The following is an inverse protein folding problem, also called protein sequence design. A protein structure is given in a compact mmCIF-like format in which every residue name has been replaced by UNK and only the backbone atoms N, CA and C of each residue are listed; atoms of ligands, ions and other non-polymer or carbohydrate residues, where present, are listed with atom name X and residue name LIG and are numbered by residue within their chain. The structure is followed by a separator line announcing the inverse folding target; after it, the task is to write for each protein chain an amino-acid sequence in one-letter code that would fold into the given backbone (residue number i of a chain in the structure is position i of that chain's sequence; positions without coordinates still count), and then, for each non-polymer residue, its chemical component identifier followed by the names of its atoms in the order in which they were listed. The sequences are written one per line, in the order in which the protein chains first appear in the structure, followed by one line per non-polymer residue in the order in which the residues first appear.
data_IF_555024618916
#
_entry.id   IF_555024618916
#
_cell.length_a   1.000
_cell.length_b   1.000
_cell.length_c   1.000
_cell.angle_alpha   90.00
_cell.angle_beta   90.00
_cell.angle_gamma   90.00
#
_symmetry.space_group_name_H-M   'P 1'
#
loop_
_entity.id
_entity.type
_entity.pdbx_description
1 polymer ?
#
# COMPACT_ATOMS: atom_id res chain seq x y z
N UNK A 1 -1.05 -65.06 -51.06
CA UNK A 1 -0.72 -66.82 -50.76
C UNK A 1 0.54 -66.07 -50.27
N UNK A 2 1.13 -66.28 -48.80
CA UNK A 2 0.41 -66.88 -47.85
C UNK A 2 1.58 -66.51 -46.82
N UNK A 3 1.35 -66.81 -45.63
CA UNK A 3 2.38 -67.12 -44.57
C UNK A 3 3.05 -65.88 -43.62
N UNK A 4 1.76 -65.01 -42.88
CA UNK A 4 2.31 -63.87 -42.15
C UNK A 4 1.51 -64.11 -41.05
N UNK A 5 0.76 -65.14 -40.96
CA UNK A 5 -0.37 -65.53 -39.67
C UNK A 5 0.21 -66.48 -38.75
N UNK A 6 1.37 -66.54 -38.40
CA UNK A 6 2.13 -67.35 -37.31
C UNK A 6 3.02 -67.14 -35.90
N UNK A 7 2.51 -65.79 -35.65
CA UNK A 7 2.67 -65.65 -33.77
C UNK A 7 1.78 -64.82 -33.22
N UNK A 8 0.57 -65.91 -32.98
CA UNK A 8 -0.35 -65.92 -32.42
C UNK A 8 0.04 -66.84 -30.80
N UNK A 9 0.04 -66.53 -29.55
CA UNK A 9 -0.03 -67.19 -28.48
C UNK A 9 1.04 -67.57 -27.60
N UNK A 10 1.37 -67.27 -26.05
CA UNK A 10 1.92 -67.42 -25.39
C UNK A 10 2.47 -66.12 -24.72
N UNK A 11 2.37 -65.58 -23.44
CA UNK A 11 1.27 -65.97 -22.56
C UNK A 11 0.85 -64.56 -21.65
N UNK A 12 -0.03 -64.65 -20.68
CA UNK A 12 -0.37 -63.86 -19.83
C UNK A 12 0.68 -63.63 -19.31
N UNK A 13 1.18 -61.94 -18.56
CA UNK A 13 1.80 -61.75 -17.33
C UNK A 13 0.94 -60.42 -16.98
N UNK A 14 -0.26 -60.80 -16.46
CA UNK A 14 -1.36 -60.22 -15.44
C UNK A 14 -0.58 -59.19 -14.26
N UNK A 15 -0.63 -57.82 -14.48
CA UNK A 15 -0.46 -57.17 -13.15
C UNK A 15 0.76 -56.29 -12.76
N UNK A 16 0.88 -55.26 -13.59
CA UNK A 16 0.98 -54.10 -12.87
C UNK A 16 -0.25 -52.96 -12.74
N UNK A 17 -0.70 -52.47 -11.49
CA UNK A 17 -1.64 -51.57 -11.95
C UNK A 17 -1.37 -50.10 -12.16
N UNK A 18 -1.98 -49.79 -13.04
CA UNK A 18 -1.69 -47.93 -12.96
C UNK A 18 -1.82 -47.80 -11.76
N UNK A 19 -0.83 -46.89 -11.50
CA UNK A 19 -0.36 -45.64 -10.38
C UNK A 19 -0.96 -44.80 -10.65
N UNK A 20 -2.33 -44.78 -10.47
CA UNK A 20 -2.91 -43.91 -10.85
C UNK A 20 -2.80 -43.21 -9.59
N UNK A 21 -1.64 -42.39 -9.65
CA UNK A 21 -1.65 -41.21 -8.67
C UNK A 21 -2.88 -40.64 -8.97
N UNK A 22 -3.51 -40.42 -7.75
CA UNK A 22 -4.51 -39.74 -6.92
C UNK A 22 -4.49 -38.56 -7.58
N UNK A 23 -4.96 -38.22 -8.31
CA UNK A 23 -4.89 -36.63 -9.32
C UNK A 23 -5.72 -35.39 -8.52
N UNK A 24 -6.38 -35.98 -7.16
CA UNK A 24 -7.22 -34.99 -6.70
C UNK A 24 -6.84 -34.50 -5.39
N UNK A 25 -5.37 -35.61 -4.64
CA UNK A 25 -4.64 -34.66 -3.66
C UNK A 25 -3.32 -33.76 -3.99
N UNK A 26 -3.21 -34.01 -5.76
CA UNK A 26 -1.99 -32.88 -5.63
C UNK A 26 -2.77 -31.73 -5.85
N UNK A 27 -3.74 -31.44 -6.78
CA UNK A 27 -4.66 -30.21 -7.21
C UNK A 27 -5.09 -29.78 -5.50
N UNK A 28 -5.27 -30.01 -4.53
CA UNK A 28 -5.66 -29.77 -2.43
C UNK A 28 -4.47 -28.89 -2.56
N UNK A 29 -3.25 -29.56 -2.47
CA UNK A 29 -1.98 -29.01 -2.28
C UNK A 29 -1.65 -27.51 -3.09
N UNK A 30 -1.63 -27.38 -4.35
CA UNK A 30 -1.60 -26.84 -5.18
C UNK A 30 -2.50 -25.13 -4.72
N UNK A 31 -3.97 -25.20 -4.03
CA UNK A 31 -4.95 -24.72 -3.75
C UNK A 31 -4.37 -23.56 -2.55
N UNK A 32 -2.80 -24.12 -1.59
CA UNK A 32 -2.72 -23.13 -0.32
C UNK A 32 -1.54 -22.57 -1.30
N UNK A 33 -1.51 -22.21 -2.58
CA UNK A 33 -0.41 -20.86 -2.86
C UNK A 33 -1.09 -19.70 -2.17
N UNK A 34 -0.50 -18.99 -1.49
CA UNK A 34 -0.71 -17.76 -0.59
C UNK A 34 -1.08 -17.20 -1.82
N UNK A 35 -2.68 -16.64 -1.41
CA UNK A 35 -3.45 -15.58 -2.74
C UNK A 35 -2.58 -14.35 -2.31
N UNK A 36 -2.03 -13.95 -3.32
CA UNK A 36 -1.30 -12.43 -3.24
C UNK A 36 -2.28 -11.40 -3.19
N UNK A 37 -3.39 -11.94 -3.50
CA UNK A 37 -4.76 -10.64 -3.11
C UNK A 37 -5.00 -10.74 -1.58
N UNK A 38 -4.59 -11.72 -0.48
CA UNK A 38 -4.33 -11.46 0.19
C UNK A 38 -3.69 -10.67 1.24
N UNK A 39 -2.45 -10.77 0.55
CA UNK A 39 -1.18 -9.86 1.07
C UNK A 39 -1.53 -8.23 0.53
N UNK A 40 -2.11 -8.25 -0.64
CA UNK A 40 -2.49 -6.74 -1.17
C UNK A 40 -3.64 -5.99 -0.31
N UNK A 41 -4.84 -6.77 0.35
CA UNK A 41 -6.07 -6.62 0.73
C UNK A 41 -5.38 -6.30 2.54
N UNK A 42 -4.36 -7.15 2.78
CA UNK A 42 -4.38 -6.65 4.32
C UNK A 42 -3.13 -5.36 4.09
N UNK A 43 -2.31 -5.03 3.17
CA UNK A 43 -1.53 -4.43 3.31
C UNK A 43 -2.15 -3.01 2.76
N UNK A 44 -3.30 -2.71 1.87
CA UNK A 44 -4.23 -1.75 1.98
C UNK A 44 -4.77 -1.49 2.79
N UNK A 45 -5.14 -2.73 4.05
CA UNK A 45 -6.42 -2.42 5.00
C UNK A 45 -5.31 -1.29 5.99
N UNK A 46 -4.25 -2.04 6.50
CA UNK A 46 -3.20 -1.82 7.09
C UNK A 46 -2.69 -0.05 6.80
N UNK A 47 -2.95 0.06 5.73
CA UNK A 47 -2.11 1.56 5.14
C UNK A 47 -3.89 2.44 5.27
N UNK A 48 -4.66 2.09 4.70
CA UNK A 48 -5.85 3.31 5.04
C UNK A 48 -6.26 3.19 6.54
N UNK A 49 -5.77 2.38 7.28
CA UNK A 49 -6.23 2.65 8.71
C UNK A 49 -5.20 3.59 9.01
N UNK A 50 -3.99 3.33 9.32
CA UNK A 50 -3.06 3.94 8.92
C UNK A 50 -2.96 5.42 8.68
N UNK A 51 -3.53 5.53 7.24
CA UNK A 51 -3.65 7.28 7.52
C UNK A 51 -4.85 8.11 7.64
N UNK A 52 -5.89 6.92 7.52
CA UNK A 52 -7.59 7.26 8.28
C UNK A 52 -7.06 7.90 9.64
N UNK A 53 -6.28 7.41 10.73
CA UNK A 53 -6.15 7.14 11.92
C UNK A 53 -5.23 8.62 12.19
N UNK A 54 -4.48 8.63 11.41
CA UNK A 54 -3.66 10.28 10.77
C UNK A 54 -4.45 11.58 10.41
N UNK A 55 -5.06 10.95 9.61
CA UNK A 55 -5.81 12.37 9.32
C UNK A 55 -6.94 12.52 10.96
N UNK A 56 -7.24 12.07 11.33
CA UNK A 56 -8.12 12.45 12.40
C UNK A 56 -7.58 12.92 13.29
N UNK A 57 -6.09 12.46 14.07
CA UNK A 57 -4.76 13.36 14.62
C UNK A 57 -4.37 14.46 14.34
N UNK A 58 -4.18 14.73 12.67
CA UNK A 58 -3.76 15.76 12.51
C UNK A 58 -5.11 17.07 12.76
N UNK A 59 -6.78 16.53 12.31
CA UNK A 59 -7.66 17.45 12.50
C UNK A 59 -8.05 18.28 13.45
N UNK A 60 -7.59 16.95 14.84
CA UNK A 60 -7.45 17.37 15.90
C UNK A 60 -6.32 18.79 16.26
N UNK A 61 -5.91 18.06 15.75
CA UNK A 61 -4.22 18.75 16.33
C UNK A 61 -4.73 20.71 15.52
N UNK A 62 -5.45 20.26 14.18
CA UNK A 62 -5.44 21.91 13.80
C UNK A 62 -6.63 22.26 14.38
N UNK A 63 -7.59 21.96 15.40
CA UNK A 63 -8.37 22.38 16.33
C UNK A 63 -7.94 23.04 17.46
N UNK A 64 -6.46 22.48 17.83
CA UNK A 64 -5.92 23.02 18.95
C UNK A 64 -4.84 24.25 18.71
N UNK A 65 -4.62 24.15 17.53
CA UNK A 65 -4.05 25.58 17.35
C UNK A 65 -4.99 26.48 16.74
N UNK A 66 -6.22 26.18 16.35
CA UNK A 66 -7.63 27.29 16.56
C UNK A 66 -8.17 27.52 17.53
N UNK A 67 -7.55 26.83 18.66
CA UNK A 67 -8.08 27.53 20.24
C UNK A 67 -6.76 28.28 20.62
N UNK A 68 -5.61 27.97 20.41
CA UNK A 68 -4.37 28.62 21.33
C UNK A 68 -4.64 29.74 19.84
N UNK A 69 -5.02 30.14 18.77
CA UNK A 69 -5.11 31.41 18.30
C UNK A 69 -6.31 31.98 18.84
N UNK A 70 -7.28 31.62 19.37
CA UNK A 70 -8.50 32.52 19.86
C UNK A 70 -8.29 33.05 21.36
N UNK A 71 -7.27 31.79 21.81
CA UNK A 71 -6.74 32.41 23.29
C UNK A 71 -5.97 33.70 23.14
N UNK A 72 -5.02 33.73 22.03
CA UNK A 72 -3.90 35.30 22.07
C UNK A 72 -4.85 36.18 20.95
N UNK A 73 -5.73 36.39 20.54
CA UNK A 73 -6.50 37.12 19.92
C UNK A 73 -7.41 37.85 21.16
N UNK A 74 -7.40 37.29 22.15
CA UNK A 74 -8.30 37.92 23.44
C UNK A 74 -7.92 38.53 23.91
N UNK A 75 -6.28 38.13 24.21
CA UNK A 75 -5.17 39.10 25.15
C UNK A 75 -4.86 40.04 24.13
N UNK A 76 -4.36 39.66 23.13
CA UNK A 76 -3.96 41.05 22.04
C UNK A 76 -4.89 41.89 21.31
N UNK A 77 -6.04 41.55 20.79
CA UNK A 77 -6.72 42.13 20.17
C UNK A 77 -6.87 41.31 18.71
N UNK A 78 -7.97 41.22 18.10
CA UNK A 78 -8.39 40.50 16.96
C UNK A 78 -7.34 40.54 16.17
N UNK A 79 -7.14 42.26 15.26
CA UNK A 79 -6.26 42.25 14.37
C UNK A 79 -4.59 42.35 14.73
N UNK A 80 -4.05 42.77 15.82
CA UNK A 80 -2.92 42.38 16.39
C UNK A 80 -2.42 40.99 16.55
N UNK A 81 -3.21 40.24 17.34
CA UNK A 81 -2.91 38.92 17.98
C UNK A 81 -2.89 37.71 16.54
N UNK A 82 -3.73 38.34 15.21
CA UNK A 82 -3.91 37.39 14.37
C UNK A 82 -2.56 37.61 12.79
N UNK A 83 -2.32 38.82 13.30
CA UNK A 83 -1.09 38.89 12.55
C UNK A 83 0.48 38.55 13.07
N UNK A 84 0.55 38.24 14.46
CA UNK A 84 1.55 38.14 15.06
C UNK A 84 1.50 36.27 14.99
N UNK A 85 0.19 36.28 15.07
CA UNK A 85 0.33 34.25 14.89
C UNK A 85 0.38 33.80 14.22
N UNK A 86 -0.09 34.37 12.46
CA UNK A 86 -0.07 33.91 11.10
C UNK A 86 1.77 34.50 10.43
N UNK A 87 2.44 35.28 11.46
CA UNK A 87 3.60 35.84 10.98
C UNK A 87 4.71 34.70 12.06
N UNK A 88 4.29 34.42 12.78
CA UNK A 88 5.40 33.28 13.93
C UNK A 88 5.21 31.57 13.30
N UNK A 89 3.65 31.38 12.36
CA UNK A 89 3.87 30.46 12.27
C UNK A 89 4.24 29.51 11.31
N UNK A 90 3.88 31.06 9.95
CA UNK A 90 4.79 30.88 8.92
C UNK A 90 6.52 31.15 8.94
N UNK A 91 6.71 31.64 10.18
CA UNK A 91 8.46 31.19 9.87
C UNK A 91 8.63 30.42 10.16
N UNK A 92 8.30 29.55 11.36
CA UNK A 92 8.34 28.40 12.00
C UNK A 92 8.09 27.27 10.64
N UNK A 93 7.20 27.06 10.37
CA UNK A 93 6.74 26.36 9.60
C UNK A 93 7.50 26.56 7.76
N UNK A 94 7.96 28.02 7.54
CA UNK A 94 8.51 28.45 6.58
C UNK A 94 10.17 27.70 6.88
N UNK A 95 10.80 27.95 7.75
CA UNK A 95 12.04 27.23 8.21
C UNK A 95 11.84 26.25 8.22
N UNK A 96 11.19 25.06 8.79
CA UNK A 96 10.73 23.86 8.84
C UNK A 96 10.78 23.42 7.68
N UNK A 97 10.03 23.81 6.74
CA UNK A 97 9.86 23.59 5.36
C UNK A 97 11.38 23.38 4.84
N UNK A 98 11.78 24.70 4.74
CA UNK A 98 13.29 25.11 3.84
C UNK A 98 14.69 24.31 4.24
N UNK A 99 13.87 23.86 5.74
CA UNK A 99 15.83 22.61 6.31
C UNK A 99 15.40 21.53 6.18
N UNK A 100 13.85 21.05 6.45
CA UNK A 100 13.98 19.39 6.78
C UNK A 100 13.00 19.09 5.39
N UNK A 101 11.80 19.33 5.11
CA UNK A 101 11.11 18.79 4.04
C UNK A 101 10.99 20.48 2.72
N UNK A 102 11.95 20.01 2.07
CA UNK A 102 12.24 21.15 1.17
C UNK A 102 11.43 20.47 -0.12
N UNK A 103 11.22 18.84 -0.36
CA UNK A 103 10.20 18.55 -1.54
C UNK A 103 8.72 18.83 -0.59
N UNK A 104 8.26 19.11 0.44
CA UNK A 104 6.88 19.36 0.53
C UNK A 104 6.04 20.65 0.08
N UNK A 105 7.47 21.32 -1.13
CA UNK A 105 6.57 22.41 -1.51
C UNK A 105 6.25 22.02 -3.22
N UNK A 106 6.57 20.57 -3.58
CA UNK A 106 5.81 20.11 -4.40
C UNK A 106 3.87 20.30 -4.45
N UNK A 107 3.72 19.98 -5.43
CA UNK A 107 1.55 20.09 -5.45
C UNK A 107 1.48 18.91 -5.31
N UNK A 108 1.83 18.26 -4.52
CA UNK A 108 1.98 17.04 -3.75
C UNK A 108 1.24 15.33 -4.22
N UNK A 109 -0.37 15.84 -5.03
CA UNK A 109 -1.37 15.34 -6.20
C UNK A 109 -0.47 14.94 -7.25
N UNK A 110 0.25 15.58 -8.38
CA UNK A 110 0.82 15.71 -9.57
C UNK A 110 2.01 14.71 -9.34
N UNK A 111 2.81 14.90 -8.09
CA UNK A 111 3.99 14.24 -8.45
C UNK A 111 3.89 12.30 -7.64
N UNK A 112 2.64 12.28 -7.12
CA UNK A 112 1.61 10.68 -7.04
C UNK A 112 1.60 10.49 -8.21
N UNK A 113 0.55 11.41 -8.98
CA UNK A 113 0.32 10.59 -10.49
C UNK A 113 1.31 10.30 -11.49
N UNK A 114 2.30 11.42 -11.29
CA UNK A 114 3.35 11.15 -11.93
C UNK A 114 4.28 10.11 -12.05
N UNK A 115 4.50 9.81 -10.20
CA UNK A 115 5.14 8.57 -9.92
C UNK A 115 4.25 7.26 -10.56
N UNK A 116 3.10 7.14 -10.33
CA UNK A 116 2.39 6.01 -10.87
C UNK A 116 2.23 5.90 -12.36
N UNK A 117 2.27 6.72 -13.23
CA UNK A 117 2.41 7.18 -14.43
C UNK A 117 3.88 6.60 -15.31
N UNK A 118 4.71 6.70 -14.74
CA UNK A 118 5.67 7.28 -15.55
C UNK A 118 7.39 6.42 -14.37
N UNK A 119 7.07 6.13 -13.50
CA UNK A 119 7.75 4.99 -12.25
C UNK A 119 7.32 3.90 -11.34
N UNK A 120 6.33 3.94 -12.19
CA UNK A 120 5.96 2.07 -11.48
C UNK A 120 4.72 2.04 -10.10
N UNK A 121 5.43 3.37 -9.50
CA UNK A 121 4.48 3.66 -8.29
C UNK A 121 5.42 3.77 -7.09
N UNK A 122 7.02 4.21 -7.74
CA UNK A 122 8.22 4.46 -6.46
C UNK A 122 8.05 5.76 -6.34
N UNK A 123 7.56 6.07 -5.10
CA UNK A 123 7.86 7.82 -4.62
C UNK A 123 8.80 7.35 -3.77
N UNK A 124 9.72 8.68 -3.89
CA UNK A 124 11.33 8.77 -3.04
C UNK A 124 11.26 9.41 -1.64
N UNK A 125 11.43 8.50 -0.77
CA UNK A 125 11.04 8.39 0.76
C UNK A 125 11.59 9.67 1.51
N UNK A 126 12.25 10.93 0.93
CA UNK A 126 12.37 11.73 1.82
C UNK A 126 11.39 12.40 2.26
N UNK A 127 9.86 13.06 1.64
CA UNK A 127 9.01 12.94 2.39
C UNK A 127 7.72 12.55 2.37
N UNK A 128 7.72 11.47 1.83
CA UNK A 128 6.48 10.39 2.73
C UNK A 128 6.52 9.57 3.78
#
# INVERSE_FOLDING_TARGET
MSNQERIEMGSEDSRNPEVALPFSLANLLVRWQTPEELIIVTTALFVGLGTGLGAVVFIWMLGGIGDFTSQVKSYLGEIPGLLLIMGVAGLIVGAMIARWASEAKGHGVPEVMEAIAMRGGRIRPRVA
#
